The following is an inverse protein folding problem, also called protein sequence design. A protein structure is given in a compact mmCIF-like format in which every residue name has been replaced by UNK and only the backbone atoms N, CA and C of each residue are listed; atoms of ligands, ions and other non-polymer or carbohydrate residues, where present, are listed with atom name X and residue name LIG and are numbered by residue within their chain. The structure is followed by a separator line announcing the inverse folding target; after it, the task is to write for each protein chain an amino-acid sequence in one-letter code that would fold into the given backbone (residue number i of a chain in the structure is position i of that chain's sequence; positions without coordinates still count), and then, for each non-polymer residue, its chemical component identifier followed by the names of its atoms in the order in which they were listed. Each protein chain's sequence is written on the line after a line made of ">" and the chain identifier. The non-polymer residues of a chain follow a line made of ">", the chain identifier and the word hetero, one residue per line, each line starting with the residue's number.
data_IF_343729005419
#
_entry.id   IF_343729005419
#
_cell.length_a   1.000
_cell.length_b   1.000
_cell.length_c   1.000
_cell.angle_alpha   90.00
_cell.angle_beta   90.00
_cell.angle_gamma   90.00
#
_symmetry.space_group_name_H-M   'P 1'
#
loop_
_entity.id
_entity.type
_entity.pdbx_description
1 polymer ?
#
# COMPACT_ATOMS: atom_id res chain seq x y z
N UNK A 1 59.04 -53.85 -6.96
CA UNK A 1 60.14 -53.31 -7.29
C UNK A 1 59.47 -51.51 -7.19
N UNK A 2 60.05 -51.29 -6.06
CA UNK A 2 60.86 -50.18 -5.67
C UNK A 2 60.05 -48.19 -5.91
N UNK A 3 60.21 -47.78 -5.52
CA UNK A 3 60.39 -46.80 -3.98
C UNK A 3 60.88 -45.35 -4.35
N UNK A 4 60.76 -44.73 -3.84
CA UNK A 4 61.03 -43.47 -3.74
C UNK A 4 60.98 -42.17 -3.13
N UNK A 5 61.31 -42.56 -1.77
CA UNK A 5 60.82 -41.51 -0.73
C UNK A 5 62.02 -40.80 -0.93
N UNK A 6 62.37 -39.11 0.70
CA UNK A 6 63.09 -39.00 0.79
C UNK A 6 62.92 -36.82 1.14
N UNK A 7 62.22 -36.97 2.64
CA UNK A 7 63.19 -36.58 3.54
C UNK A 7 63.56 -35.18 3.03
N UNK A 8 63.35 -34.26 4.36
CA UNK A 8 62.83 -33.98 5.74
C UNK A 8 62.25 -32.56 5.61
N UNK A 9 61.98 -31.95 7.00
CA UNK A 9 62.34 -31.14 8.10
C UNK A 9 60.92 -30.35 8.79
N UNK A 10 60.84 -30.64 9.70
CA UNK A 10 60.21 -30.30 10.87
C UNK A 10 60.98 -28.82 11.58
N UNK A 11 60.78 -28.08 11.24
CA UNK A 11 61.10 -26.75 12.67
C UNK A 11 60.43 -25.84 12.79
N UNK A 12 59.67 -26.04 14.22
CA UNK A 12 58.52 -25.09 15.43
C UNK A 12 59.07 -23.89 15.28
N UNK A 13 58.54 -22.80 15.40
CA UNK A 13 58.38 -21.48 15.34
C UNK A 13 56.99 -21.44 16.31
N UNK A 14 56.92 -21.15 17.65
CA UNK A 14 55.73 -20.47 18.20
C UNK A 14 55.90 -18.99 17.97
N UNK A 15 54.80 -18.66 17.30
CA UNK A 15 54.57 -17.23 17.81
C UNK A 15 53.18 -16.71 17.86
N UNK A 16 52.76 -16.39 19.45
CA UNK A 16 51.46 -15.71 19.47
C UNK A 16 51.55 -14.63 18.97
N UNK A 17 50.21 -14.57 18.72
CA UNK A 17 49.89 -12.99 18.69
C UNK A 17 48.37 -12.82 17.70
N UNK A 18 47.05 -12.27 18.72
CA UNK A 18 46.34 -11.32 17.58
C UNK A 18 45.14 -11.94 16.21
N UNK A 19 44.25 -12.08 16.75
CA UNK A 19 42.74 -12.13 15.87
C UNK A 19 42.89 -10.79 15.40
N UNK A 20 43.28 -10.62 14.11
CA UNK A 20 42.89 -9.18 13.51
C UNK A 20 41.39 -9.40 13.09
N UNK A 21 40.13 -9.08 14.32
CA UNK A 21 39.04 -8.70 13.58
C UNK A 21 38.72 -7.79 12.65
N UNK A 22 38.13 -7.99 11.40
CA UNK A 22 38.24 -6.88 10.09
C UNK A 22 37.01 -5.90 10.49
N UNK A 23 37.68 -4.79 11.04
CA UNK A 23 36.93 -3.83 11.54
C UNK A 23 36.47 -2.41 9.97
N UNK A 24 35.27 -2.71 9.77
CA UNK A 24 34.81 -1.55 8.84
C UNK A 24 35.16 -0.16 9.15
N UNK A 25 35.64 -0.08 8.23
CA UNK A 25 36.35 1.64 8.20
C UNK A 25 35.23 2.88 8.06
N UNK A 26 34.09 2.24 8.05
CA UNK A 26 32.85 3.30 8.03
C UNK A 26 31.92 3.55 9.62
N UNK A 27 32.18 4.60 10.11
CA UNK A 27 31.43 5.09 11.60
C UNK A 27 30.08 5.11 10.64
N UNK A 28 29.09 5.01 11.40
CA UNK A 28 27.58 5.29 11.60
C UNK A 28 27.46 6.72 11.88
N UNK A 29 26.94 7.12 11.14
CA UNK A 29 26.24 8.86 11.65
C UNK A 29 25.65 9.21 12.86
N UNK A 30 26.16 9.90 13.90
CA UNK A 30 25.57 10.23 15.10
C UNK A 30 24.21 10.33 15.10
N UNK A 31 23.78 9.72 15.86
CA UNK A 31 22.06 10.42 16.22
C UNK A 31 22.11 11.98 16.43
N UNK A 32 21.32 12.49 16.00
CA UNK A 32 21.13 13.90 15.67
C UNK A 32 20.11 14.02 17.52
N UNK A 33 20.61 14.40 18.17
CA UNK A 33 20.02 14.78 19.22
C UNK A 33 19.13 16.38 18.77
N UNK A 34 18.11 16.04 18.50
CA UNK A 34 16.95 17.28 18.69
C UNK A 34 17.71 18.26 19.95
N UNK A 35 17.93 19.70 19.89
CA UNK A 35 17.71 20.38 20.94
C UNK A 35 16.31 20.76 21.66
N UNK A 36 16.13 20.65 23.13
CA UNK A 36 15.14 21.27 23.67
C UNK A 36 14.91 22.63 23.60
N UNK A 37 13.15 22.19 23.18
CA UNK A 37 13.01 23.63 22.37
C UNK A 37 13.10 24.78 23.73
N UNK A 38 14.10 25.89 23.59
CA UNK A 38 14.84 27.60 24.49
C UNK A 38 12.97 28.25 24.60
N UNK A 39 12.77 28.28 25.55
CA UNK A 39 11.34 29.23 26.02
C UNK A 39 11.58 30.37 25.55
N UNK A 40 10.40 31.04 24.61
CA UNK A 40 10.68 32.42 23.94
C UNK A 40 10.44 33.73 25.13
N UNK A 41 11.43 34.85 24.58
CA UNK A 41 11.69 35.43 25.41
C UNK A 41 9.97 36.15 25.44
N UNK A 42 9.39 37.01 26.82
CA UNK A 42 8.18 37.84 26.35
C UNK A 42 8.06 38.72 25.61
N UNK A 43 7.16 38.72 24.18
CA UNK A 43 6.54 39.61 23.67
C UNK A 43 6.65 41.09 24.71
N UNK A 44 6.97 41.98 23.60
CA UNK A 44 6.55 43.60 24.50
C UNK A 44 5.18 43.67 24.93
N UNK A 45 4.48 44.27 25.67
CA UNK A 45 3.06 44.90 25.73
C UNK A 45 3.50 46.37 24.62
N UNK A 46 2.20 45.89 24.19
CA UNK A 46 1.63 46.80 23.36
C UNK A 46 0.59 47.49 23.95
N UNK A 47 0.20 49.05 23.83
CA UNK A 47 -0.77 49.61 24.20
C UNK A 47 -1.90 49.24 23.46
N UNK A 48 -3.09 48.82 24.39
CA UNK A 48 -4.45 48.32 23.50
C UNK A 48 -4.75 49.62 23.01
N UNK A 49 -6.05 49.58 21.65
CA UNK A 49 -6.78 50.39 21.12
C UNK A 49 -7.79 50.83 21.56
N UNK A 50 -8.55 52.11 21.49
CA UNK A 50 -9.83 51.75 22.43
C UNK A 50 -10.93 51.56 21.80
N UNK A 51 -11.89 50.43 22.44
CA UNK A 51 -13.04 49.97 22.10
C UNK A 51 -13.94 50.80 21.07
N UNK A 52 -13.99 49.78 20.24
CA UNK A 52 -14.99 49.82 19.03
C UNK A 52 -15.99 49.19 19.29
N UNK A 53 -17.47 49.69 18.74
CA UNK A 53 -18.72 49.13 19.11
C UNK A 53 -19.17 48.48 18.00
N UNK A 54 -19.29 46.74 18.60
CA UNK A 54 -19.69 45.90 17.75
C UNK A 54 -20.91 45.93 17.25
N UNK A 55 -21.12 45.84 15.65
CA UNK A 55 -22.33 45.83 14.86
C UNK A 55 -22.31 44.36 15.37
N UNK A 56 -23.99 43.82 15.60
CA UNK A 56 -24.85 42.50 16.01
C UNK A 56 -24.19 40.85 14.84
N UNK A 57 -24.11 40.01 15.40
CA UNK A 57 -24.20 38.82 14.85
C UNK A 57 -24.90 38.56 13.98
N UNK A 58 -24.81 38.69 12.29
CA UNK A 58 -25.79 37.59 11.52
C UNK A 58 -25.92 36.34 11.85
N UNK A 59 -26.50 35.61 11.93
CA UNK A 59 -26.75 34.27 11.97
C UNK A 59 -26.16 33.65 11.00
N UNK A 60 -25.37 32.32 11.13
CA UNK A 60 -24.94 31.81 10.08
C UNK A 60 -25.20 30.54 10.78
N UNK A 61 -26.25 30.25 9.94
CA UNK A 61 -26.76 28.62 10.12
C UNK A 61 -25.60 27.75 9.56
N UNK A 62 -25.08 26.59 10.92
CA UNK A 62 -24.50 25.84 10.83
C UNK A 62 -24.86 25.03 9.59
N UNK A 63 -23.98 23.93 8.74
CA UNK A 63 -24.14 23.39 7.64
C UNK A 63 -24.32 22.10 8.24
N UNK A 64 -25.51 20.97 7.79
CA UNK A 64 -25.48 19.99 8.20
C UNK A 64 -25.08 18.81 8.08
N UNK A 65 -24.48 17.57 8.80
CA UNK A 65 -23.59 17.00 9.11
C UNK A 65 -23.81 16.17 7.57
N UNK A 66 -22.66 15.98 6.89
CA UNK A 66 -22.87 15.45 5.55
C UNK A 66 -22.88 14.40 6.11
N UNK A 67 -23.64 13.15 5.30
CA UNK A 67 -24.18 11.32 5.44
C UNK A 67 -22.89 11.32 4.77
N UNK A 68 -22.26 9.98 5.44
CA UNK A 68 -20.43 9.32 4.91
C UNK A 68 -22.22 8.08 3.93
N UNK A 69 -22.11 8.49 2.83
CA UNK A 69 -22.57 7.23 1.59
C UNK A 69 -21.51 6.58 0.91
N UNK A 70 -20.97 5.63 1.64
CA UNK A 70 -20.19 4.62 1.00
C UNK A 70 -20.94 4.42 -0.44
N UNK A 71 -20.49 4.19 -1.49
CA UNK A 71 -21.30 3.84 -2.71
C UNK A 71 -21.99 1.98 -2.50
N UNK A 72 -22.98 1.93 -3.17
CA UNK A 72 -23.45 0.05 -3.24
C UNK A 72 -22.43 -0.28 -3.98
N UNK A 73 -22.58 -1.53 -3.73
CA UNK A 73 -21.77 -2.71 -4.64
C UNK A 73 -22.01 -2.43 -6.03
N UNK A 74 -21.55 -2.11 -7.11
CA UNK A 74 -21.44 -1.89 -8.18
C UNK A 74 -22.22 -3.00 -8.86
N UNK A 75 -23.12 -3.59 -9.73
CA UNK A 75 -23.16 -4.61 -10.51
C UNK A 75 -22.20 -4.98 -11.73
N UNK A 76 -22.34 -6.02 -12.06
CA UNK A 76 -21.17 -6.84 -13.03
C UNK A 76 -20.48 -5.80 -13.55
N UNK A 77 -19.12 -5.84 -13.73
CA UNK A 77 -18.23 -4.81 -14.89
C UNK A 77 -19.03 -4.38 -16.29
N UNK A 78 -19.50 -3.72 -16.20
CA UNK A 78 -19.85 -2.66 -17.86
C UNK A 78 -18.81 -2.24 -18.06
N UNK A 79 -18.59 -2.47 -19.61
CA UNK A 79 -17.19 -2.09 -19.87
C UNK A 79 -17.54 -0.48 -20.13
N UNK A 80 -17.34 0.44 -18.77
CA UNK A 80 -17.10 2.15 -18.51
C UNK A 80 -16.38 2.48 -19.89
N UNK A 81 -16.85 3.20 -20.69
CA UNK A 81 -16.22 3.87 -21.50
C UNK A 81 -15.38 4.66 -21.10
N UNK A 82 -14.02 4.92 -21.29
CA UNK A 82 -12.84 5.82 -20.74
C UNK A 82 -12.46 6.59 -21.94
N UNK A 83 -12.22 7.72 -21.24
CA UNK A 83 -11.51 8.64 -22.61
C UNK A 83 -10.25 9.53 -21.87
N UNK A 84 -9.11 9.33 -22.31
CA UNK A 84 -8.17 10.27 -21.89
C UNK A 84 -7.84 10.95 -22.72
N UNK A 85 -7.95 12.34 -22.48
CA UNK A 85 -7.83 13.69 -22.80
C UNK A 85 -6.33 14.23 -22.64
N UNK A 86 -5.85 14.44 -24.35
CA UNK A 86 -4.40 14.99 -23.58
C UNK A 86 -4.56 16.59 -23.21
N UNK A 87 -3.25 17.30 -22.16
CA UNK A 87 -3.35 18.26 -21.59
C UNK A 87 -2.02 18.97 -21.87
N UNK A 88 -1.65 20.16 -21.21
CA UNK A 88 -0.71 20.84 -21.32
C UNK A 88 -0.77 20.55 -19.57
N UNK A 89 0.85 20.66 -19.70
CA UNK A 89 1.77 21.02 -18.34
C UNK A 89 0.78 21.94 -17.05
N UNK A 90 0.37 22.87 -17.86
CA UNK A 90 0.25 24.09 -17.18
C UNK A 90 -1.39 23.59 -16.51
N UNK A 91 -2.26 22.35 -17.09
CA UNK A 91 -2.87 22.20 -15.93
C UNK A 91 -3.37 21.35 -14.95
N UNK A 92 -1.53 20.70 -14.96
CA UNK A 92 -1.38 19.90 -13.37
C UNK A 92 -1.46 21.19 -12.73
N UNK A 93 -2.33 21.42 -11.42
CA UNK A 93 -2.23 21.92 -10.06
C UNK A 93 -1.24 22.04 -9.30
N UNK A 94 -0.52 22.63 -9.18
CA UNK A 94 0.91 22.79 -8.13
C UNK A 94 1.94 22.14 -9.00
N UNK A 95 1.80 21.68 -9.83
CA UNK A 95 2.90 20.65 -10.43
C UNK A 95 4.76 21.22 -10.29
N UNK A 96 4.86 22.55 -10.71
CA UNK A 96 5.90 23.51 -10.04
C UNK A 96 6.22 23.36 -8.53
N UNK A 97 5.68 22.82 -7.77
CA UNK A 97 5.57 22.84 -6.27
C UNK A 97 5.59 21.50 -5.82
N UNK A 98 5.75 20.82 -6.70
CA UNK A 98 6.05 19.13 -6.83
C UNK A 98 7.37 18.37 -6.20
N UNK A 99 8.33 18.20 -5.43
CA UNK A 99 9.36 17.80 -5.38
C UNK A 99 9.50 16.07 -6.24
N UNK A 100 10.17 16.66 -7.20
CA UNK A 100 10.00 15.48 -8.59
C UNK A 100 10.89 14.24 -8.04
N UNK A 101 12.40 15.03 -7.14
CA UNK A 101 13.50 13.96 -6.91
C UNK A 101 13.05 12.63 -6.30
N UNK A 102 11.50 13.22 -5.60
CA UNK A 102 11.08 11.85 -4.73
C UNK A 102 10.12 10.92 -5.74
N UNK A 103 9.72 10.90 -6.85
CA UNK A 103 8.98 10.78 -7.86
C UNK A 103 10.35 9.49 -8.29
N UNK A 104 11.24 10.29 -9.04
CA UNK A 104 12.14 9.21 -9.99
C UNK A 104 12.26 8.02 -9.42
N UNK A 105 13.13 8.34 -7.94
CA UNK A 105 13.75 7.06 -7.56
C UNK A 105 12.16 5.79 -7.59
N UNK A 106 11.01 6.09 -7.32
CA UNK A 106 10.14 5.11 -7.76
C UNK A 106 9.68 4.67 -8.90
N UNK A 107 9.90 5.38 -10.03
CA UNK A 107 9.62 5.32 -11.24
C UNK A 107 10.71 4.49 -11.97
N UNK A 108 11.63 4.57 -11.30
CA UNK A 108 13.53 3.76 -11.73
C UNK A 108 13.22 2.48 -10.85
N UNK A 109 12.44 1.89 -10.04
CA UNK A 109 11.58 0.54 -9.31
C UNK A 109 11.15 -0.04 -10.71
N UNK A 110 9.88 0.89 -10.74
CA UNK A 110 9.03 0.57 -11.89
C UNK A 110 9.71 -0.04 -13.77
N UNK A 111 10.83 0.58 -13.99
CA UNK A 111 11.79 0.86 -15.00
C UNK A 111 12.43 -0.79 -14.59
N UNK A 112 12.59 -1.47 -13.64
CA UNK A 112 12.88 -2.77 -13.76
C UNK A 112 11.76 -3.57 -14.00
N UNK A 113 10.91 -3.30 -13.97
CA UNK A 113 9.74 -4.42 -14.24
C UNK A 113 9.37 -4.24 -15.25
N UNK A 114 9.01 -2.87 -16.21
CA UNK A 114 8.65 -1.99 -17.55
C UNK A 114 10.21 -2.79 -18.33
N UNK A 115 11.46 -3.64 -17.77
CA UNK A 115 12.37 -4.23 -18.78
C UNK A 115 11.64 -5.24 -20.01
N UNK A 116 11.62 -5.01 -21.38
CA UNK A 116 11.28 -5.40 -22.24
C UNK A 116 10.15 -5.07 -23.19
N UNK A 117 9.46 -3.60 -22.39
CA UNK A 117 8.19 -3.12 -22.55
C UNK A 117 8.48 -2.03 -23.65
N UNK A 118 8.49 -1.76 -25.06
CA UNK A 118 9.11 -0.72 -25.94
C UNK A 118 8.46 0.33 -25.75
N UNK A 119 6.80 0.17 -25.20
CA UNK A 119 6.71 1.46 -25.01
C UNK A 119 7.13 2.67 -24.18
N UNK A 120 8.35 1.84 -23.25
CA UNK A 120 8.75 2.20 -21.39
C UNK A 120 10.29 2.14 -21.77
N UNK A 121 10.95 1.29 -22.53
CA UNK A 121 12.35 0.96 -23.11
C UNK A 121 13.15 2.68 -22.98
N UNK A 122 12.83 3.50 -23.83
CA UNK A 122 13.05 5.11 -24.02
C UNK A 122 13.32 5.42 -22.72
N UNK A 123 11.94 5.52 -22.16
CA UNK A 123 12.03 6.66 -20.97
C UNK A 123 12.73 6.03 -19.65
N UNK A 124 12.36 4.56 -19.58
CA UNK A 124 13.87 4.16 -19.09
C UNK A 124 15.11 4.50 -18.73
N UNK A 125 15.45 4.13 -20.05
CA UNK A 125 17.10 4.79 -20.36
C UNK A 125 17.41 5.78 -20.14
N UNK A 126 16.38 7.23 -20.26
CA UNK A 126 16.99 8.52 -19.92
C UNK A 126 16.68 8.41 -18.54
N UNK A 127 15.91 7.92 -17.86
CA UNK A 127 15.26 7.95 -16.24
C UNK A 127 17.02 7.68 -15.41
N UNK A 128 17.78 6.62 -16.16
CA UNK A 128 18.66 6.21 -15.14
C UNK A 128 19.91 7.30 -15.87
N UNK A 129 20.00 8.04 -16.03
CA UNK A 129 20.98 9.00 -16.64
C UNK A 129 20.95 10.43 -15.68
N UNK A 130 19.42 10.37 -15.06
CA UNK A 130 19.48 11.79 -13.89
C UNK A 130 19.66 11.43 -12.78
N UNK A 131 20.29 12.34 -12.31
CA UNK A 131 20.51 12.59 -10.68
C UNK A 131 19.82 12.42 -10.13
N UNK A 132 19.38 11.49 -9.04
CA UNK A 132 18.42 11.07 -7.89
C UNK A 132 17.90 12.34 -6.84
N UNK A 133 18.95 13.45 -7.01
CA UNK A 133 18.55 14.09 -5.65
C UNK A 133 18.54 15.87 -6.45
N UNK A 134 17.99 15.23 -7.87
CA UNK A 134 17.77 17.09 -8.63
C UNK A 134 16.24 16.83 -9.32
N UNK A 135 15.66 18.09 -8.21
CA UNK A 135 14.20 18.01 -8.89
C UNK A 135 14.39 19.35 -10.25
N UNK A 136 14.92 19.85 -10.41
CA UNK A 136 15.32 20.49 -11.65
C UNK A 136 15.66 19.25 -13.24
N UNK A 137 16.42 18.58 -12.86
CA UNK A 137 16.56 17.80 -13.41
C UNK A 137 15.59 16.36 -14.15
N UNK A 138 14.63 16.40 -12.58
CA UNK A 138 13.48 15.28 -12.76
C UNK A 138 12.69 16.08 -13.61
N UNK A 139 12.23 17.58 -13.14
CA UNK A 139 11.33 17.91 -13.83
C UNK A 139 11.31 17.88 -15.50
N UNK A 140 12.77 18.43 -15.54
CA UNK A 140 12.97 18.56 -17.17
C UNK A 140 12.69 17.22 -17.73
N UNK A 141 13.26 16.08 -16.85
CA UNK A 141 13.28 14.64 -17.74
C UNK A 141 11.52 14.08 -17.69
N UNK A 142 10.47 14.16 -17.05
CA UNK A 142 9.29 14.18 -16.54
C UNK A 142 8.46 15.11 -17.97
N UNK A 143 9.26 16.23 -18.46
CA UNK A 143 7.97 16.95 -19.73
C UNK A 143 8.55 17.09 -20.63
N UNK A 144 9.92 16.80 -20.65
CA UNK A 144 10.67 16.26 -22.18
C UNK A 144 9.91 14.93 -22.48
N UNK A 145 9.85 13.93 -21.90
CA UNK A 145 9.53 12.24 -21.80
C UNK A 145 8.62 12.10 -22.07
N UNK A 146 7.74 12.71 -21.26
CA UNK A 146 6.18 12.36 -21.25
C UNK A 146 4.93 13.43 -21.64
N UNK A 147 3.91 13.01 -21.62
CA UNK A 147 2.55 14.31 -21.83
C UNK A 147 1.49 13.42 -21.11
N UNK A 148 0.78 14.81 -20.51
CA UNK A 148 -0.12 14.17 -19.62
C UNK A 148 -1.41 14.01 -20.17
N UNK A 149 -2.52 13.22 -19.90
CA UNK A 149 -3.40 12.82 -20.21
C UNK A 149 -4.65 12.22 -19.22
N UNK A 150 -5.39 13.70 -18.75
CA UNK A 150 -6.64 13.86 -18.14
C UNK A 150 -7.60 12.72 -18.20
N UNK A 151 -7.32 11.59 -16.90
CA UNK A 151 -9.05 10.20 -16.83
C UNK A 151 -9.42 10.72 -16.72
N UNK A 152 -10.50 10.41 -17.33
CA UNK A 152 -11.95 10.66 -16.88
C UNK A 152 -13.00 9.32 -17.44
N UNK A 153 -14.22 9.58 -15.90
CA UNK A 153 -14.86 8.52 -15.81
C UNK A 153 -15.74 8.13 -17.27
N UNK A 154 -16.51 7.10 -16.70
CA UNK A 154 -17.29 6.70 -17.95
C UNK A 154 -18.88 7.93 -18.42
N UNK A 155 -19.28 8.59 -17.40
CA UNK A 155 -19.90 9.88 -17.14
C UNK A 155 -19.23 10.94 -18.15
N UNK A 156 -17.97 10.88 -18.45
CA UNK A 156 -17.17 12.35 -18.94
C UNK A 156 -16.59 13.12 -17.68
N UNK A 157 -16.65 12.94 -16.36
CA UNK A 157 -16.29 13.61 -15.28
C UNK A 157 -14.57 13.25 -15.01
N UNK A 158 -14.14 14.35 -14.48
CA UNK A 158 -12.94 14.30 -14.34
C UNK A 158 -12.51 13.35 -13.03
N UNK A 159 -13.12 13.55 -12.09
CA UNK A 159 -13.60 13.47 -10.67
C UNK A 159 -13.65 11.72 -10.07
N UNK A 160 -13.09 11.65 -9.09
CA UNK A 160 -13.16 10.31 -8.93
C UNK A 160 -12.20 9.82 -7.53
N UNK A 161 -12.40 9.06 -6.62
CA UNK A 161 -12.35 8.64 -5.37
C UNK A 161 -10.48 8.23 -4.92
N UNK A 162 -10.03 8.55 -4.36
CA UNK A 162 -8.91 8.22 -3.72
C UNK A 162 -8.85 8.49 -1.96
N UNK A 163 -8.18 6.76 -1.89
CA UNK A 163 -8.30 6.07 -0.59
C UNK A 163 -6.89 6.24 -0.30
N UNK A 164 -6.51 5.92 1.38
CA UNK A 164 -5.12 5.33 1.53
C UNK A 164 -4.84 3.75 2.33
N UNK A 165 -4.03 3.29 1.93
CA UNK A 165 -3.52 2.25 2.49
C UNK A 165 -1.81 1.98 3.18
N UNK A 166 -1.31 1.13 3.91
CA UNK A 166 0.06 0.75 4.52
C UNK A 166 0.46 -0.22 4.85
N UNK A 167 1.47 -0.12 5.65
CA UNK A 167 2.24 -1.46 5.95
C UNK A 167 2.27 -1.46 7.32
N UNK A 168 1.18 -2.73 8.09
CA UNK A 168 0.97 -1.99 9.79
C UNK A 168 2.09 -2.71 9.91
N UNK A 169 2.48 -2.60 11.70
CA UNK A 169 3.11 -3.28 12.59
C UNK A 169 2.28 -4.44 13.40
N UNK A 170 2.08 -5.33 13.39
CA UNK A 170 1.58 -6.13 14.41
C UNK A 170 2.65 -6.79 15.09
N UNK A 171 2.43 -7.05 16.43
CA UNK A 171 3.23 -8.42 17.44
C UNK A 171 3.01 -10.18 17.57
N UNK A 172 3.73 -10.25 17.64
CA UNK A 172 3.65 -11.84 16.99
C UNK A 172 4.94 -13.19 17.63
N UNK A 173 4.45 -14.24 17.30
CA UNK A 173 5.82 -15.54 17.34
C UNK A 173 5.64 -16.14 16.75
N UNK A 174 7.26 -16.94 16.24
CA UNK A 174 7.02 -18.38 15.94
C UNK A 174 6.77 -19.42 16.61
N UNK A 175 5.96 -19.42 17.18
CA UNK A 175 5.62 -20.40 18.07
C UNK A 175 4.38 -20.53 18.94
N UNK A 176 3.02 -21.01 18.79
CA UNK A 176 1.92 -20.90 19.13
C UNK A 176 2.23 -20.76 20.71
N UNK A 177 1.28 -19.45 21.36
CA UNK A 177 1.09 -19.32 22.56
C UNK A 177 0.00 -19.07 23.01
N UNK A 178 -0.23 -18.49 24.22
CA UNK A 178 -1.61 -17.64 24.73
C UNK A 178 -1.63 -16.54 24.30
N UNK A 179 -0.73 -16.01 24.36
CA UNK A 179 -0.49 -14.50 23.88
C UNK A 179 -0.56 -14.53 21.88
N UNK A 180 0.16 -15.57 21.41
CA UNK A 180 0.31 -15.38 19.93
C UNK A 180 -0.60 -16.77 19.32
N UNK A 181 -1.46 -16.55 19.09
CA UNK A 181 -2.27 -17.58 18.97
C UNK A 181 -3.20 -17.57 17.44
N UNK A 182 -3.44 -16.16 16.65
CA UNK A 182 -3.65 -15.90 15.53
C UNK A 182 -2.95 -16.25 14.24
N UNK A 183 -2.88 -17.69 14.22
CA UNK A 183 -2.11 -17.72 12.47
C UNK A 183 -2.27 -16.90 11.24
N UNK A 184 -1.19 -16.69 10.96
CA UNK A 184 -1.02 -15.89 9.57
C UNK A 184 -0.48 -16.85 8.63
N UNK A 185 -1.40 -17.19 7.71
CA UNK A 185 -1.66 -18.66 6.56
C UNK A 185 -0.81 -17.98 5.44
N UNK A 186 0.21 -19.06 5.15
CA UNK A 186 0.20 -19.46 3.96
C UNK A 186 -0.28 -20.31 2.73
N UNK A 187 -0.24 -19.77 1.43
CA UNK A 187 -1.63 -20.30 0.68
C UNK A 187 -1.22 -21.90 1.03
N UNK A 188 -2.72 -22.80 0.84
CA UNK A 188 -3.04 -23.94 1.04
C UNK A 188 -2.48 -24.47 0.05
N UNK A 189 -1.82 -25.89 0.18
CA UNK A 189 -1.36 -26.59 -1.19
C UNK A 189 -2.96 -27.39 -2.29
N UNK A 190 -4.08 -27.01 -1.81
CA UNK A 190 -5.24 -27.41 -2.43
C UNK A 190 -6.15 -25.81 -3.12
N UNK A 191 -5.75 -24.93 -3.07
CA UNK A 191 -5.81 -23.33 -3.40
C UNK A 191 -5.42 -23.69 -4.80
N UNK A 192 -6.84 -23.48 -6.12
CA UNK A 192 -6.24 -24.22 -7.10
C UNK A 192 -6.75 -21.97 -7.63
N UNK A 193 -5.91 -22.19 -9.13
CA UNK A 193 -5.76 -20.57 -9.02
C UNK A 193 -6.23 -20.45 -10.87
N UNK A 194 -7.42 -20.82 -10.95
CA UNK A 194 -7.63 -21.17 -12.70
C UNK A 194 -7.99 -19.71 -13.51
N UNK A 195 -6.87 -19.67 -14.09
CA UNK A 195 -6.96 -18.76 -15.44
C UNK A 195 -7.58 -19.73 -16.99
N UNK A 196 -8.23 -19.30 -17.75
CA UNK A 196 -9.08 -19.77 -18.67
C UNK A 196 -9.22 -18.70 -20.05
N UNK A 197 -7.84 -17.77 -19.74
CA UNK A 197 -8.06 -16.99 -21.08
C UNK A 197 -7.43 -17.39 -22.34
N UNK A 198 -6.76 -18.85 -22.08
CA UNK A 198 -6.20 -19.60 -23.20
C UNK A 198 -7.34 -19.95 -24.24
N UNK A 199 -8.42 -20.62 -23.71
CA UNK A 199 -9.69 -21.23 -24.08
C UNK A 199 -10.57 -20.42 -24.29
N UNK A 200 -10.84 -19.51 -23.60
CA UNK A 200 -11.76 -18.39 -23.26
C UNK A 200 -11.46 -17.39 -23.33
N UNK A 201 -11.10 -16.39 -24.48
CA UNK A 201 -10.34 -14.57 -24.68
C UNK A 201 -11.29 -13.90 -23.71
N UNK A 202 -12.51 -13.50 -24.07
CA UNK A 202 -13.46 -13.37 -23.44
C UNK A 202 -13.03 -13.03 -21.61
N UNK A 203 -13.04 -14.49 -21.29
CA UNK A 203 -12.43 -13.99 -19.65
C UNK A 203 -11.01 -13.85 -19.49
N UNK A 204 -10.38 -12.96 -20.30
CA UNK A 204 -8.98 -12.76 -19.96
C UNK A 204 -9.13 -11.32 -18.86
N UNK A 205 -7.95 -11.72 -18.29
CA UNK A 205 -7.91 -10.86 -16.79
C UNK A 205 -8.62 -11.75 -15.57
N UNK A 206 -9.42 -12.67 -15.30
CA UNK A 206 -10.59 -13.21 -14.37
C UNK A 206 -9.91 -14.46 -14.12
N UNK A 207 -9.48 -14.43 -12.69
CA UNK A 207 -8.83 -15.50 -12.09
C UNK A 207 -9.89 -15.87 -10.99
N UNK A 208 -10.21 -17.18 -11.04
CA UNK A 208 -11.27 -17.76 -10.18
C UNK A 208 -10.28 -18.65 -8.85
N UNK A 209 -10.64 -18.84 -7.57
CA UNK A 209 -10.29 -19.34 -6.83
C UNK A 209 -11.33 -20.72 -6.23
N UNK A 210 -10.76 -21.96 -6.29
CA UNK A 210 -11.02 -22.63 -5.89
C UNK A 210 -10.57 -23.68 -5.43
N UNK A 211 -11.35 -25.25 -5.30
CA UNK A 211 -10.69 -26.64 -4.54
C UNK A 211 -11.24 -27.59 -5.41
N UNK A 212 -11.07 -28.80 -5.59
CA UNK A 212 -11.13 -30.00 -6.11
C UNK A 212 -12.25 -30.64 -4.73
N UNK A 213 -13.15 -30.77 -5.50
CA UNK A 213 -14.71 -31.51 -4.22
C UNK A 213 -14.90 -32.84 -5.84
N UNK A 214 -14.64 -33.93 -5.60
CA UNK A 214 -14.86 -35.15 -6.42
C UNK A 214 -14.52 -35.06 -7.71
N UNK A 215 -14.85 -34.53 -8.95
CA UNK A 215 -14.88 -34.31 -10.32
C UNK A 215 -15.23 -32.81 -10.40
N UNK A 216 -15.25 -31.76 -9.39
CA UNK A 216 -15.76 -30.69 -9.62
C UNK A 216 -14.97 -29.80 -8.96
N UNK A 217 -14.39 -28.65 -9.56
CA UNK A 217 -13.64 -26.88 -9.11
C UNK A 217 -15.31 -26.34 -8.41
N UNK A 218 -15.04 -26.22 -6.87
CA UNK A 218 -15.87 -25.58 -5.86
C UNK A 218 -15.36 -23.98 -5.51
N UNK A 219 -16.40 -23.49 -4.95
CA UNK A 219 -15.29 -22.19 -4.75
C UNK A 219 -14.58 -22.61 -3.49
N UNK A 220 -13.70 -21.78 -2.89
CA UNK A 220 -12.39 -22.07 -2.00
C UNK A 220 -13.14 -22.00 -0.63
N UNK A 221 -12.78 -21.99 0.38
CA UNK A 221 -12.97 -21.82 1.60
C UNK A 221 -13.39 -20.62 2.13
N UNK A 222 -14.36 -19.69 3.05
CA UNK A 222 -14.82 -18.51 3.27
C UNK A 222 -13.83 -18.37 4.79
N UNK A 223 -13.65 -17.50 5.15
CA UNK A 223 -13.06 -17.13 6.48
C UNK A 223 -13.39 -18.05 7.78
N UNK A 224 -14.79 -18.13 7.58
CA UNK A 224 -15.55 -18.61 8.67
C UNK A 224 -15.32 -19.85 8.18
N UNK A 225 -14.74 -20.70 7.40
CA UNK A 225 -14.79 -21.81 7.10
C UNK A 225 -13.06 -22.26 7.82
N UNK A 226 -12.46 -21.64 7.27
CA UNK A 226 -10.86 -21.39 7.79
C UNK A 226 -10.76 -21.61 9.05
N UNK A 227 -10.94 -20.71 9.48
CA UNK A 227 -11.09 -20.41 10.74
C UNK A 227 -11.98 -21.75 11.91
N UNK A 228 -12.77 -22.22 11.40
CA UNK A 228 -12.94 -23.32 12.04
C UNK A 228 -12.56 -24.61 11.80
N UNK A 229 -11.45 -24.71 10.18
CA UNK A 229 -10.52 -25.71 10.29
C UNK A 229 -10.83 -26.54 9.57
N UNK A 230 -11.95 -26.16 8.53
CA UNK A 230 -12.51 -26.62 7.32
C UNK A 230 -11.20 -26.77 6.33
N UNK A 231 -10.67 -25.95 6.34
CA UNK A 231 -9.45 -25.58 5.17
C UNK A 231 -7.85 -26.19 5.30
N UNK A 232 -7.21 -27.15 4.47
CA UNK A 232 -5.87 -27.80 5.17
C UNK A 232 -5.28 -26.92 5.22
N UNK A 233 -4.59 -26.04 6.17
CA UNK A 233 -3.80 -24.74 6.76
C UNK A 233 -3.17 -24.76 7.65
N UNK A 234 -3.07 -26.21 7.98
CA UNK A 234 -2.45 -26.71 8.88
C UNK A 234 -0.86 -26.90 8.58
N UNK A 235 0.34 -26.45 9.25
CA UNK A 235 1.31 -26.46 8.72
C UNK A 235 2.06 -25.52 8.20
N UNK A 236 0.76 -24.63 7.34
CA UNK A 236 1.10 -23.01 6.79
C UNK A 236 1.10 -21.75 7.66
N UNK A 237 1.23 -21.94 8.93
CA UNK A 237 1.94 -21.00 9.92
C UNK A 237 2.88 -19.97 9.40
N UNK A 238 2.91 -18.74 9.25
CA UNK A 238 3.98 -18.40 8.99
C UNK A 238 4.20 -17.93 10.45
N UNK A 239 3.67 -17.26 10.81
CA UNK A 239 3.62 -16.62 12.33
C UNK A 239 2.49 -16.81 12.97
N UNK A 240 2.08 -16.49 14.46
CA UNK A 240 1.15 -16.42 15.04
C UNK A 240 0.96 -14.77 15.96
N UNK A 241 0.17 -14.46 15.80
CA UNK A 241 -0.17 -12.78 16.24
C UNK A 241 -0.81 -12.67 17.59
N UNK A 242 -0.95 -11.79 18.22
CA UNK A 242 -1.73 -11.47 19.53
C UNK A 242 -3.34 -10.83 19.14
N UNK A 243 -3.22 -9.92 18.05
CA UNK A 243 -4.54 -9.54 17.99
C UNK A 243 -5.11 -9.84 16.76
N UNK A 244 -6.02 -10.47 17.09
CA UNK A 244 -7.28 -10.95 15.30
C UNK A 244 -7.71 -9.90 14.73
N UNK A 245 -8.01 -8.38 15.53
CA UNK A 245 -8.53 -7.28 14.68
C UNK A 245 -7.36 -6.64 14.03
N UNK A 246 -6.23 -6.85 14.51
CA UNK A 246 -5.20 -6.49 13.53
C UNK A 246 -4.59 -7.32 12.31
N UNK A 247 -4.90 -8.64 12.45
CA UNK A 247 -4.48 -9.78 11.83
C UNK A 247 -5.73 -9.40 10.34
N UNK A 248 -6.96 -9.20 10.83
CA UNK A 248 -8.02 -8.72 9.94
C UNK A 248 -7.65 -7.38 9.14
N UNK A 249 -6.99 -6.35 9.43
CA UNK A 249 -6.84 -5.64 8.60
C UNK A 249 -5.41 -5.74 8.18
N UNK A 250 -4.51 -6.78 8.77
CA UNK A 250 -3.52 -7.15 7.62
C UNK A 250 -3.93 -7.77 6.41
N UNK A 251 -4.55 -8.38 6.97
CA UNK A 251 -5.82 -8.81 5.56
C UNK A 251 -6.17 -7.80 4.34
N UNK A 252 -6.75 -6.53 5.35
CA UNK A 252 -7.17 -5.37 4.10
C UNK A 252 -5.97 -4.91 3.52
N UNK A 253 -4.99 -4.71 3.94
CA UNK A 253 -3.81 -4.14 3.75
C UNK A 253 -2.82 -5.20 2.57
N UNK A 254 -2.98 -6.16 2.84
CA UNK A 254 -2.52 -7.12 2.40
C UNK A 254 -0.86 -7.61 2.21
N UNK A 255 0.03 -6.58 3.19
CA UNK A 255 1.12 -6.52 3.67
C UNK A 255 1.39 -6.24 4.88
N UNK A 256 2.37 -6.33 5.88
CA UNK A 256 3.20 -6.07 7.20
C UNK A 256 4.11 -6.46 7.77
N UNK A 257 4.34 -5.96 9.00
CA UNK A 257 5.51 -6.35 9.39
C UNK A 257 5.23 -6.48 10.82
N UNK A 258 5.87 -7.96 11.69
CA UNK A 258 5.47 -8.61 12.46
C UNK A 258 6.62 -9.23 13.82
N UNK A 259 6.78 -7.48 14.43
CA UNK A 259 7.39 -8.45 15.09
C UNK A 259 7.71 -8.98 16.72
N UNK A 260 8.92 -9.45 16.84
CA UNK A 260 9.08 -10.89 17.85
C UNK A 260 9.24 -10.78 18.96
N UNK A 261 9.15 -11.09 19.81
CA UNK A 261 9.74 -10.93 21.41
C UNK A 261 11.04 -10.70 20.78
N UNK A 262 12.03 -11.19 20.31
CA UNK A 262 13.25 -11.27 20.30
C UNK A 262 13.68 -9.50 19.71
N UNK A 263 12.55 -9.06 19.36
CA UNK A 263 13.38 -7.91 18.34
C UNK A 263 13.32 -8.14 17.14
N UNK A 264 13.75 -8.96 16.66
CA UNK A 264 13.44 -9.09 15.42
C UNK A 264 12.08 -9.13 14.37
N UNK A 265 11.82 -8.81 13.34
CA UNK A 265 10.64 -8.58 12.36
C UNK A 265 10.82 -9.12 11.13
N UNK A 266 9.43 -10.20 11.47
CA UNK A 266 8.92 -10.65 10.57
C UNK A 266 8.18 -10.44 9.11
N UNK A 267 8.75 -10.00 8.17
CA UNK A 267 8.12 -9.61 6.83
C UNK A 267 7.00 -10.27 6.19
N UNK A 268 5.74 -10.03 6.11
CA UNK A 268 4.40 -10.89 4.97
C UNK A 268 4.12 -9.94 4.57
N UNK A 269 4.01 -10.40 2.90
CA UNK A 269 3.51 -9.86 1.57
C UNK A 269 2.49 -10.66 1.30
N UNK A 270 1.60 -10.53 0.29
CA UNK A 270 0.63 -10.86 0.13
C UNK A 270 0.82 -12.56 -1.07
N UNK A 271 0.33 -13.10 -1.21
CA UNK A 271 0.37 -14.20 -1.38
C UNK A 271 -0.56 -14.76 -2.18
N UNK A 272 -1.59 -15.27 -2.37
CA UNK A 272 -2.87 -15.33 -2.89
C UNK A 272 -4.15 -15.14 -2.18
N UNK A 273 -5.31 -15.24 -2.60
CA UNK A 273 -7.16 -14.72 -1.47
C UNK A 273 -7.60 -15.78 -1.91
N UNK A 274 -8.66 -15.90 -1.24
CA UNK A 274 -9.66 -17.12 -1.45
C UNK A 274 -11.15 -16.79 -2.09
N UNK A 275 -10.92 -16.01 -3.05
CA UNK A 275 -11.67 -15.36 -4.36
C UNK A 275 -13.48 -14.76 -3.55
N UNK A 276 -13.31 -14.96 -2.54
CA UNK A 276 -14.57 -14.56 -2.01
C UNK A 276 -14.60 -12.85 -1.97
N UNK A 277 -15.88 -12.04 -1.76
CA UNK A 277 -16.13 -10.73 -2.27
C UNK A 277 -16.22 -10.39 -0.47
N UNK A 278 -15.12 -9.06 -0.65
CA UNK A 278 -14.74 -8.02 0.60
C UNK A 278 -16.02 -7.71 0.76
N UNK A 279 -16.64 -7.61 2.31
CA UNK A 279 -17.69 -6.87 2.88
C UNK A 279 -17.00 -6.40 4.47
N UNK A 280 -17.90 -5.20 4.27
CA UNK A 280 -17.63 -3.93 5.88
C UNK A 280 -18.03 -4.72 6.43
N UNK A 281 -16.96 -5.21 7.97
CA UNK A 281 -17.20 -5.33 8.80
C UNK A 281 -18.07 -4.01 9.56
N UNK A 282 -17.54 -2.82 9.58
CA UNK A 282 -17.58 -1.71 10.08
C UNK A 282 -19.07 -1.58 9.40
N UNK A 283 -19.39 -1.29 8.13
CA UNK A 283 -21.07 -1.14 7.95
C UNK A 283 -21.42 -2.46 8.16
N UNK A 284 -22.00 -3.21 8.36
CA UNK A 284 -22.22 -4.37 9.76
C UNK A 284 -22.00 -3.95 10.99
N UNK A 285 -21.57 -2.93 11.59
CA UNK A 285 -21.47 -2.59 12.74
C UNK A 285 -22.99 -1.23 12.98
N UNK A 286 -22.33 -0.72 11.84
CA UNK A 286 -23.11 0.84 11.85
C UNK A 286 -24.80 0.43 11.41
N UNK A 287 -24.91 -1.10 10.59
CA UNK A 287 -26.77 -1.37 9.92
C UNK A 287 -27.15 -1.89 11.10
N UNK A 288 -26.42 -2.38 12.31
CA UNK A 288 -26.86 -3.43 13.89
C UNK A 288 -27.13 -2.15 14.74
N UNK A 289 -26.53 -0.51 14.71
CA UNK A 289 -27.16 0.35 15.56
C UNK A 289 -25.50 0.27 16.53
N UNK A 290 -24.56 -0.73 16.47
CA UNK A 290 -23.44 -1.01 17.45
C UNK A 290 -22.48 -0.17 17.48
N UNK A 291 -22.10 0.64 16.13
CA UNK A 291 -21.15 1.68 15.97
C UNK A 291 -22.01 2.88 15.05
N UNK A 292 -21.29 4.04 15.18
CA UNK A 292 -21.90 5.02 14.25
C UNK A 292 -21.24 5.37 13.25
N UNK A 293 -21.64 5.91 11.64
CA UNK A 293 -20.71 5.76 10.80
C UNK A 293 -18.98 5.99 10.88
N UNK A 294 -19.10 7.38 11.59
CA UNK A 294 -17.62 7.89 11.92
C UNK A 294 -17.03 7.21 12.87
N UNK A 295 -17.24 6.50 13.49
CA UNK A 295 -16.96 5.48 14.50
C UNK A 295 -16.81 3.96 13.75
N UNK A 296 -16.59 3.80 12.68
CA UNK A 296 -16.67 2.66 11.84
C UNK A 296 -14.86 2.48 10.97
N UNK A 297 -13.94 3.15 12.27
CA UNK A 297 -12.57 2.96 11.73
C UNK A 297 -11.98 1.47 12.72
N UNK A 298 -10.72 1.44 12.38
CA UNK A 298 -10.06 0.08 12.70
C UNK A 298 -9.70 0.98 14.58
N UNK A 299 -9.84 1.67 14.93
CA UNK A 299 -9.71 2.27 16.27
C UNK A 299 -11.25 1.87 17.31
N UNK A 300 -12.43 2.28 16.46
CA UNK A 300 -13.59 2.28 16.70
C UNK A 300 -13.69 0.86 16.88
N UNK A 301 -13.77 0.19 16.14
CA UNK A 301 -13.96 -1.30 15.81
C UNK A 301 -12.90 -2.12 17.20
N UNK A 302 -11.46 -1.51 17.04
CA UNK A 302 -11.09 -2.41 18.35
C UNK A 302 -12.16 -2.28 19.65
N UNK A 303 -12.30 -0.61 20.18
CA UNK A 303 -12.56 -0.47 21.13
C UNK A 303 -14.01 -1.11 21.10
N UNK A 304 -15.09 -0.89 20.22
CA UNK A 304 -16.18 -2.00 20.28
C UNK A 304 -15.92 -3.68 20.89
N UNK A 305 -14.80 -3.80 20.26
CA UNK A 305 -14.54 -5.74 20.52
C UNK A 305 -14.34 -5.72 21.91
N UNK A 306 -13.19 -4.50 22.80
CA UNK A 306 -13.18 -4.98 23.65
C UNK A 306 -14.37 -4.97 24.76
N UNK A 307 -15.07 -4.37 24.52
CA UNK A 307 -16.14 -4.35 25.72
C UNK A 307 -17.61 -5.65 24.88
N UNK A 308 -17.35 -6.16 23.77
CA UNK A 308 -17.78 -7.43 23.11
C UNK A 308 -17.11 -8.41 22.66
N UNK A 309 -16.09 -8.98 23.40
CA UNK A 309 -15.49 -9.99 23.29
C UNK A 309 -15.62 -11.25 22.33
N UNK A 310 -17.21 -11.53 23.14
CA UNK A 310 -17.92 -12.69 22.60
C UNK A 310 -18.80 -12.44 21.32
N UNK A 311 -18.57 -11.25 20.49
CA UNK A 311 -19.43 -11.19 19.35
C UNK A 311 -18.22 -10.87 18.07
N UNK A 312 -16.77 -10.59 18.76
CA UNK A 312 -16.13 -10.83 17.71
C UNK A 312 -15.79 -11.10 16.61
N UNK A 313 -15.88 -12.30 17.10
CA UNK A 313 -15.10 -13.58 16.14
C UNK A 313 -16.63 -13.95 15.13
N UNK A 314 -17.71 -13.64 15.64
CA UNK A 314 -18.95 -13.63 14.36
C UNK A 314 -19.10 -13.06 13.40
N UNK A 315 -18.50 -11.70 14.37
CA UNK A 315 -18.30 -10.33 13.57
C UNK A 315 -17.58 -10.29 12.30
N UNK A 316 -16.34 -10.81 12.36
CA UNK A 316 -14.55 -10.69 11.68
C UNK A 316 -15.52 -11.98 10.49
N UNK A 317 -16.17 -12.80 10.59
CA UNK A 317 -16.62 -13.91 9.72
C UNK A 317 -17.86 -13.55 9.27
N UNK A 318 -17.85 -12.07 9.01
CA UNK A 318 -19.16 -11.88 8.27
C UNK A 318 -18.14 -11.29 6.86
N UNK A 319 -17.18 -11.04 6.70
CA UNK A 319 -15.90 -11.15 6.09
C UNK A 319 -16.17 -12.47 5.20
N UNK A 320 -16.56 -12.75 4.10
CA UNK A 320 -16.09 -14.53 3.67
C UNK A 320 -14.39 -13.81 3.12
N UNK A 321 -13.90 -13.07 2.80
CA UNK A 321 -12.48 -12.53 2.18
C UNK A 321 -11.58 -13.36 3.13
N UNK A 322 -10.78 -14.35 2.39
CA UNK A 322 -9.23 -14.14 3.18
C UNK A 322 -8.13 -14.05 2.42
N UNK A 323 -6.96 -13.68 3.03
CA UNK A 323 -5.64 -13.51 2.73
C UNK A 323 -4.64 -14.52 2.63
N UNK A 324 -4.27 -14.76 2.11
CA UNK A 324 -2.94 -15.85 2.36
C UNK A 324 -1.42 -15.12 1.76
N UNK A 325 -0.67 -15.30 3.16
CA UNK A 325 1.03 -14.48 2.69
C UNK A 325 1.88 -15.47 2.20
N UNK A 326 2.86 -14.37 2.33
CA UNK A 326 4.34 -15.13 2.03
C UNK A 326 5.21 -14.24 3.22
N UNK A 327 6.42 -15.10 3.31
CA UNK A 327 7.40 -14.40 3.86
C UNK A 327 8.19 -13.39 2.96
N UNK A 328 8.30 -12.36 3.11
CA UNK A 328 9.24 -12.00 2.52
C UNK A 328 10.76 -11.26 2.94
N UNK A 329 11.76 -11.42 2.11
CA UNK A 329 13.37 -10.95 3.12
C UNK A 329 13.11 -9.65 3.50
N UNK A 330 13.71 -9.34 4.49
CA UNK A 330 14.15 -8.21 5.33
C UNK A 330 14.68 -6.85 4.36
N UNK A 331 14.06 -5.83 4.05
CA UNK A 331 14.78 -4.60 3.21
C UNK A 331 14.02 -3.44 3.81
N UNK A 332 14.81 -2.49 3.57
CA UNK A 332 14.15 -0.54 4.09
C UNK A 332 13.52 -0.71 3.15
N UNK A 333 13.14 -1.03 1.93
CA UNK A 333 11.85 -0.70 1.05
C UNK A 333 10.80 -1.06 1.68
N UNK A 334 9.50 -0.24 1.13
CA UNK A 334 8.00 -0.84 1.36
C UNK A 334 7.34 -2.12 0.99
N UNK A 335 6.35 -2.48 0.92
CA UNK A 335 5.85 -4.16 0.46
C UNK A 335 6.37 -3.74 -1.03
N UNK A 336 6.30 -5.31 -1.65
CA UNK A 336 6.71 -5.71 -3.25
C UNK A 336 4.72 -5.18 -3.65
N UNK A 337 4.64 -4.07 -4.43
CA UNK A 337 3.74 -4.20 -5.08
C UNK A 337 2.82 -5.44 -6.04
N UNK A 338 1.98 -5.28 -6.49
CA UNK A 338 1.45 -5.76 -7.59
C UNK A 338 1.97 -6.01 -9.17
N UNK A 339 3.06 -4.75 -9.20
CA UNK A 339 4.16 -4.58 -9.99
C UNK A 339 5.52 -5.38 -10.04
N UNK A 340 5.68 -5.92 -9.01
CA UNK A 340 6.64 -6.56 -8.76
C UNK A 340 7.90 -6.02 -8.11
N UNK A 341 7.84 -4.06 -7.72
CA UNK A 341 8.74 -3.71 -7.20
C UNK A 341 8.32 -3.12 -5.99
N UNK A 342 9.46 -3.16 -5.11
CA UNK A 342 8.81 -2.39 -3.53
C UNK A 342 7.93 -0.76 -3.61
N UNK A 343 7.39 -0.60 -2.90
CA UNK A 343 6.42 1.09 -3.01
C UNK A 343 7.33 1.44 -2.11
N UNK A 344 7.14 2.61 -2.43
CA UNK A 344 7.42 3.88 -1.71
C UNK A 344 6.18 4.52 -1.42
N UNK A 345 6.90 5.12 -0.30
CA UNK A 345 5.94 5.72 0.84
C UNK A 345 5.60 7.59 0.15
N UNK A 346 4.12 7.58 0.08
CA UNK A 346 4.05 8.58 -0.47
C UNK A 346 4.33 8.67 -1.78
N UNK A 347 4.69 8.13 -2.43
CA UNK A 347 5.17 8.43 -4.25
C UNK A 347 4.55 6.97 -4.88
N UNK A 348 3.79 6.12 -4.18
CA UNK A 348 3.53 4.86 -5.37
C UNK A 348 1.67 4.81 -4.89
N UNK A 349 1.17 4.09 -5.55
CA UNK A 349 -0.50 4.27 -5.46
C UNK A 349 -0.75 2.86 -6.17
N UNK A 350 -2.04 2.38 -5.86
CA UNK A 350 -2.48 1.36 -5.90
C UNK A 350 -3.88 1.61 -7.33
N UNK A 351 -3.72 0.92 -8.28
CA UNK A 351 -4.75 1.44 -9.39
C UNK A 351 -5.41 0.35 -9.66
N UNK A 352 -7.13 0.62 -10.96
CA UNK A 352 -7.53 -0.66 -11.49
C UNK A 352 -5.68 -0.82 -12.95
N UNK A 353 -5.80 -1.84 -12.78
CA UNK A 353 -4.88 -1.97 -13.99
C UNK A 353 -5.38 -2.36 -15.38
N UNK A 354 -6.68 -2.45 -15.30
CA UNK A 354 -7.50 -2.34 -16.53
C UNK A 354 -7.73 -0.58 -17.25
N UNK A 355 -7.02 0.52 -16.46
CA UNK A 355 -7.25 1.75 -16.74
C UNK A 355 -6.37 2.36 -16.77
N UNK A 356 -5.30 2.23 -16.05
CA UNK A 356 -4.20 2.71 -16.08
C UNK A 356 -2.95 1.53 -15.43
N UNK A 357 -1.70 1.85 -16.67
CA UNK A 357 -1.04 0.50 -16.47
C UNK A 357 -0.25 0.44 -15.37
N UNK A 358 0.24 -0.71 -14.62
CA UNK A 358 1.13 -0.50 -14.04
C UNK A 358 2.65 -0.38 -14.50
N UNK A 359 3.43 0.83 -13.63
CA UNK A 359 4.66 1.26 -14.26
C UNK A 359 4.51 2.56 -14.26
N UNK A 360 3.33 3.28 -14.69
CA UNK A 360 2.71 4.97 -15.16
C UNK A 360 3.13 5.55 -14.52
N UNK A 361 3.71 6.49 -14.58
CA UNK A 361 3.77 8.02 -13.47
C UNK A 361 2.41 8.48 -13.35
N UNK A 362 1.69 9.05 -12.52
CA UNK A 362 0.36 9.33 -12.51
C UNK A 362 0.69 10.86 -11.59
N UNK A 363 0.00 11.90 -11.99
CA UNK A 363 0.05 12.78 -11.50
C UNK A 363 -1.55 13.04 -10.33
N UNK A 364 -1.75 12.82 -9.44
CA UNK A 364 -2.48 13.03 -8.48
C UNK A 364 -3.18 14.52 -7.91
N UNK A 365 -4.46 14.53 -7.88
CA UNK A 365 -3.95 15.52 -7.64
C UNK A 365 -6.11 15.70 -6.36
N UNK A 366 -5.93 15.74 -5.30
CA UNK A 366 -6.76 15.79 -4.17
C UNK A 366 -6.17 16.35 -3.20
N UNK A 367 -6.94 16.06 -1.81
CA UNK A 367 -6.40 16.82 -0.12
C UNK A 367 -5.97 15.96 0.59
N UNK A 368 -5.14 16.29 1.71
CA UNK A 368 -4.91 15.79 2.79
C UNK A 368 -5.74 15.17 3.28
N UNK A 369 -6.07 13.89 4.33
CA UNK A 369 -7.31 13.16 4.86
C UNK A 369 -7.92 14.46 5.83
N UNK A 370 -9.23 14.59 6.46
CA UNK A 370 -9.95 15.54 7.06
C UNK A 370 -9.36 17.14 6.88
N UNK A 371 -9.03 17.28 5.41
CA UNK A 371 -8.30 18.69 5.56
C UNK A 371 -8.85 19.40 3.76
N UNK A 372 -8.28 20.81 3.71
CA UNK A 372 -8.62 21.00 2.04
C UNK A 372 -7.95 21.47 1.99
N UNK A 373 -6.15 21.29 2.52
CA UNK A 373 -5.12 21.28 2.12
C UNK A 373 -4.67 20.38 0.39
N UNK A 374 -4.36 20.58 -0.22
CA UNK A 374 -4.40 20.14 -1.75
C UNK A 374 -2.85 19.04 -1.37
N UNK A 375 -3.04 17.79 -1.79
CA UNK A 375 -2.22 16.87 -2.00
C UNK A 375 -2.16 16.71 -3.30
N UNK A 376 -1.21 17.36 -3.95
CA UNK A 376 -0.93 17.23 -5.46
C UNK A 376 0.53 16.75 -5.50
N UNK A 377 0.41 15.77 -6.42
CA UNK A 377 1.61 14.97 -6.73
C UNK A 377 1.93 13.97 -7.98
N UNK A 378 3.34 13.82 -8.50
CA UNK A 378 3.64 12.86 -9.27
C UNK A 378 3.87 11.60 -8.15
N UNK A 379 2.90 10.14 -8.66
CA UNK A 379 3.22 9.38 -7.75
C UNK A 379 3.18 7.96 -9.09
N UNK A 380 3.61 6.82 -8.55
CA UNK A 380 3.91 5.71 -9.62
C UNK A 380 3.13 4.56 -9.49
N UNK A 381 1.80 4.15 -10.56
CA UNK A 381 0.94 3.17 -10.24
C UNK A 381 2.08 1.95 -10.21
N UNK A 382 2.12 1.22 -9.01
CA UNK A 382 2.80 -0.16 -8.58
C UNK A 382 2.12 -1.07 -8.20
N UNK A 383 0.87 -1.07 -7.63
CA UNK A 383 0.15 -1.78 -7.10
C UNK A 383 -1.13 -2.11 -7.81
N UNK A 384 -1.96 -3.09 -6.85
CA UNK A 384 -3.13 -2.87 -7.59
C UNK A 384 -3.99 -3.73 -6.36
N UNK A 385 -5.08 -3.67 -6.16
CA UNK A 385 -6.57 -4.11 -4.92
C UNK A 385 -7.69 -4.74 -5.47
N UNK A 386 -8.47 -5.53 -5.57
CA UNK A 386 -9.82 -6.15 -5.70
C UNK A 386 -10.39 -4.93 -5.27
N UNK A 387 -10.60 -4.26 -4.71
CA UNK A 387 -11.46 -3.52 -4.33
C UNK A 387 -11.54 -1.88 -5.41
N UNK A 388 -9.93 -1.57 -5.77
CA UNK A 388 -9.77 -0.57 -6.81
C UNK A 388 -10.17 -0.73 -8.11
N UNK A 389 -11.16 -0.22 -8.61
CA UNK A 389 -12.06 -0.58 -9.59
C UNK A 389 -12.21 1.02 -10.15
N UNK A 390 -12.38 1.16 -11.52
CA UNK A 390 -12.69 2.13 -12.19
C UNK A 390 -11.40 3.34 -12.63
N UNK A 391 -11.31 4.39 -13.69
CA UNK A 391 -10.76 4.74 -14.18
C UNK A 391 -10.59 5.97 -13.21
N UNK A 392 -10.75 6.57 -12.43
CA UNK A 392 -10.36 7.65 -11.63
C UNK A 392 -10.91 7.05 -10.30
N UNK A 393 -9.42 5.99 -10.27
CA UNK A 393 -9.63 5.63 -8.76
C UNK A 393 -8.10 5.39 -8.31
N UNK A 394 -7.76 5.33 -7.13
CA UNK A 394 -6.12 5.25 -6.63
C UNK A 394 -6.46 5.46 -5.15
N UNK A 395 -5.74 4.23 -4.26
CA UNK A 395 -5.19 4.42 -3.12
C UNK A 395 -3.76 4.59 -3.24
N UNK A 396 -3.84 5.81 -2.21
CA UNK A 396 -2.34 6.07 -1.67
C UNK A 396 -1.44 5.88 -0.77
N UNK A 397 -0.51 5.21 -1.48
CA UNK A 397 0.74 4.34 0.06
C UNK A 397 1.10 5.47 1.25
N UNK A 398 0.42 5.13 2.56
CA UNK A 398 1.35 6.06 3.16
C UNK A 398 2.68 5.82 3.71
N UNK A 399 2.94 4.44 3.46
CA UNK A 399 4.35 4.22 4.32
C UNK A 399 3.51 2.93 5.18
N UNK A 400 4.56 2.62 6.18
CA UNK A 400 4.89 2.10 7.00
C UNK A 400 4.60 2.38 8.88
N UNK A 401 3.73 1.98 9.80
CA UNK A 401 3.79 2.05 10.85
C UNK A 401 2.24 2.97 11.09
N UNK A 402 2.20 3.71 12.62
CA UNK A 402 1.11 4.27 13.04
C UNK A 402 0.67 5.59 12.50
N UNK A 403 1.34 6.64 12.23
CA UNK A 403 1.01 7.48 11.77
C UNK A 403 0.80 7.57 10.08
N UNK A 404 1.37 6.14 9.49
CA UNK A 404 0.70 6.20 8.05
C UNK A 404 -0.74 4.87 8.15
N UNK A 405 -0.94 4.17 9.22
CA UNK A 405 -2.16 3.85 9.11
C UNK A 405 -3.30 4.96 9.84
N UNK A 406 -2.98 5.95 10.72
CA UNK A 406 -4.02 6.86 10.45
C UNK A 406 -4.02 8.08 9.06
N UNK A 407 -3.47 8.31 8.52
CA UNK A 407 -3.58 9.20 7.36
C UNK A 407 -4.35 7.87 6.35
N UNK A 408 -3.69 7.07 6.46
CA UNK A 408 -4.51 6.14 5.64
C UNK A 408 -6.09 5.86 5.59
N UNK A 409 -6.20 5.34 7.30
CA UNK A 409 -7.82 5.14 7.66
C UNK A 409 -8.55 6.06 7.26
N UNK A 410 -7.68 7.23 7.38
CA UNK A 410 -8.95 8.46 7.39
C UNK A 410 -9.08 9.27 5.89
N UNK A 411 -8.14 8.53 5.06
CA UNK A 411 -7.92 9.11 3.71
C UNK A 411 -9.09 8.72 2.56
N UNK A 412 -10.21 9.51 2.31
CA UNK A 412 -11.47 9.32 1.58
C UNK A 412 -11.93 10.48 0.76
N UNK A 413 -11.21 10.68 0.03
CA UNK A 413 -10.77 11.89 -0.78
C UNK A 413 -11.35 12.02 -2.12
N UNK A 414 -12.14 13.09 -2.34
CA UNK A 414 -11.99 13.10 -4.35
C UNK A 414 -10.98 13.71 -5.07
N UNK A 415 -10.57 13.24 -6.28
CA UNK A 415 -9.65 12.93 -6.78
C UNK A 415 -9.44 13.22 -8.35
N UNK A 416 -8.81 14.03 -8.74
CA UNK A 416 -8.27 13.88 -10.38
C UNK A 416 -7.05 13.21 -11.04
N UNK A 417 -6.83 12.70 -11.56
CA UNK A 417 -5.61 11.70 -12.05
C UNK A 417 -4.95 12.23 -13.42
N UNK A 418 -4.02 12.60 -13.91
CA UNK A 418 -3.19 12.19 -14.68
C UNK A 418 -2.14 11.61 -15.40
N UNK A 419 -2.50 10.18 -16.30
CA UNK A 419 -1.28 9.34 -16.75
C UNK A 419 -0.32 10.13 -17.70
N UNK A 420 1.29 10.13 -17.02
CA UNK A 420 1.89 10.46 -18.01
C UNK A 420 2.50 8.96 -18.85
N UNK A 421 2.39 9.54 -20.37
CA UNK A 421 2.57 8.26 -21.24
C UNK A 421 3.71 9.19 -22.04
N UNK A 422 4.78 8.00 -22.17
CA UNK A 422 5.56 8.40 -23.16
C UNK A 422 5.31 9.32 -24.04
N UNK A 423 6.03 9.63 -24.54
CA UNK A 423 5.65 11.06 -25.86
C UNK A 423 5.96 10.12 -27.09
N UNK A 424 5.12 9.87 -28.07
CA UNK A 424 4.55 9.01 -29.23
C UNK A 424 4.16 7.68 -28.82
N UNK A 425 3.41 7.77 -27.72
CA UNK A 425 2.58 6.83 -27.30
C UNK A 425 1.46 7.36 -27.05
N UNK A 426 -0.11 6.74 -26.84
CA UNK A 426 -1.13 7.73 -26.48
C UNK A 426 -1.90 5.95 -25.53
N UNK A 427 -2.65 6.58 -24.38
CA UNK A 427 -3.38 5.66 -24.20
C UNK A 427 -4.38 4.92 -25.08
N UNK A 428 -4.34 3.73 -25.03
CA UNK A 428 -5.03 2.89 -25.38
C UNK A 428 -6.27 2.16 -24.78
N UNK A 429 -7.64 2.65 -24.92
CA UNK A 429 -8.74 1.90 -23.63
C UNK A 429 -8.79 0.43 -24.53
N UNK A 430 -8.42 -0.28 -23.78
CA UNK A 430 -8.95 -1.49 -23.40
C UNK A 430 -9.82 -2.74 -24.97
#
# INVERSE_FOLDING_TARGET
>A
MLTGKWVALALCAAVANGCVSVTNPYPAPPAQSFPEPVPAPPLPEQPEPPPVSAPEPAIVTAPEPSIVTVPEPTPKPSVQARSYELEDWSALPDWNNDNLALALPAFLLSCNALKGDDQWARTCAKATQIRKADPMAARQFFESSFAPWLVRNAEGGAEGLVTGYYEPLLHGSRIFGRAYRFPVYGVPPDLLVIDLAETNPDLKGIRLRGRMQDKKIVPYYTRAEIERGAAPVRGREIVWVDDPIELFFLHIQGSGRVRLPGGETVRVGFAEHNGHPYKSIGKVLVERGELTADKASMQGIKQWAAKNPNKLAPLLQQNPAYVFFREMPDSPFGPVGAQGVPLTPGRSIAVDAMTTPLGAPVFLSTTFPLSVRPLNRLVIAQDTGTAIKGPVRADFFWGFGDEAGQSAGRMRQNGRMWILYPRGFQPNPP
#
